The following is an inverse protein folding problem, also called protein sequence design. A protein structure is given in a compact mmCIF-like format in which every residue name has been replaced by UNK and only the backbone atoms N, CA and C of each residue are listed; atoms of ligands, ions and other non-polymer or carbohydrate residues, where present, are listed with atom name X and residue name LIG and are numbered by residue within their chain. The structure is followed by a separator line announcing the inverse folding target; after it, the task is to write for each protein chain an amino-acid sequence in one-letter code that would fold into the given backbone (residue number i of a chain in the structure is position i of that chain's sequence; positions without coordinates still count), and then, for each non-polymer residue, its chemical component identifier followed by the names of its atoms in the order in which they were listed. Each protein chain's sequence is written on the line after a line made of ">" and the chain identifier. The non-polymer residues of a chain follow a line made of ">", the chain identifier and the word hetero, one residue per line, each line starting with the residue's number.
data_IF_213861274631
#
_entry.id   IF_213861274631
#
_cell.length_a   1.000
_cell.length_b   1.000
_cell.length_c   1.000
_cell.angle_alpha   90.00
_cell.angle_beta   90.00
_cell.angle_gamma   90.00
#
_symmetry.space_group_name_H-M   'P 1'
#
loop_
_entity.id
_entity.type
_entity.pdbx_description
1 polymer ?
#
# COMPACT_ATOMS: atom_id res chain seq x y z
N UNK A 1 65.02 10.93 31.63
CA UNK A 1 63.55 11.18 31.54
C UNK A 1 63.42 11.05 30.24
N UNK A 2 62.89 10.26 29.90
CA UNK A 2 61.80 10.36 28.46
C UNK A 2 60.58 10.71 28.39
N UNK A 3 60.44 11.60 28.31
CA UNK A 3 59.18 12.21 28.13
C UNK A 3 58.45 11.76 27.09
N UNK A 4 57.78 10.44 27.72
CA UNK A 4 56.47 10.12 26.77
C UNK A 4 55.18 10.82 26.64
N UNK A 5 55.03 10.67 25.21
CA UNK A 5 54.23 12.48 24.82
C UNK A 5 52.91 11.70 24.65
N UNK A 6 52.24 12.29 25.72
CA UNK A 6 50.26 11.78 25.61
C UNK A 6 49.68 11.69 24.38
N UNK A 7 49.95 11.87 23.18
CA UNK A 7 49.50 12.09 22.19
C UNK A 7 48.88 11.09 21.36
N UNK A 8 49.81 9.39 21.88
CA UNK A 8 49.72 8.64 21.09
C UNK A 8 48.64 7.58 21.71
N UNK A 9 48.01 8.00 22.62
CA UNK A 9 46.73 6.71 23.12
C UNK A 9 45.76 7.70 23.57
N UNK A 10 44.91 8.63 22.55
CA UNK A 10 43.41 9.09 22.59
C UNK A 10 43.22 8.36 20.98
N UNK A 11 41.91 8.52 20.95
CA UNK A 11 40.85 7.21 20.44
C UNK A 11 40.68 5.88 19.96
N UNK A 12 40.84 5.19 20.97
CA UNK A 12 39.96 4.13 21.08
C UNK A 12 39.56 3.73 21.59
N UNK A 13 37.98 4.11 21.81
CA UNK A 13 36.64 3.94 22.74
C UNK A 13 35.75 5.07 21.82
N UNK A 14 34.80 4.33 21.02
CA UNK A 14 33.56 5.15 20.79
C UNK A 14 33.28 4.59 19.49
N UNK A 15 32.93 3.34 18.93
CA UNK A 15 32.50 2.90 17.83
C UNK A 15 31.21 2.78 17.89
N UNK A 16 30.87 4.19 17.51
CA UNK A 16 29.36 5.32 16.93
C UNK A 16 29.98 5.55 15.99
N UNK A 17 29.39 5.09 14.45
CA UNK A 17 29.85 5.98 13.22
C UNK A 17 29.20 7.35 13.15
N UNK A 18 30.21 8.19 13.74
CA UNK A 18 30.09 9.63 14.30
C UNK A 18 29.92 10.56 12.87
N UNK A 19 29.50 11.74 13.14
CA UNK A 19 28.97 12.57 11.88
C UNK A 19 30.84 12.39 10.98
N UNK A 20 32.03 12.77 11.45
CA UNK A 20 33.15 12.18 10.75
C UNK A 20 33.18 11.40 9.76
N UNK A 21 33.21 10.24 10.71
CA UNK A 21 33.27 8.87 10.08
C UNK A 21 32.55 8.68 8.71
N UNK A 22 30.97 9.32 8.66
CA UNK A 22 30.12 9.31 7.25
C UNK A 22 30.59 10.54 6.14
N UNK A 23 31.48 11.67 6.98
CA UNK A 23 31.54 12.51 5.99
C UNK A 23 33.24 12.02 5.63
N UNK A 24 33.94 11.39 6.41
CA UNK A 24 35.16 10.56 5.34
C UNK A 24 34.63 9.34 3.98
N UNK A 25 33.55 8.12 4.61
CA UNK A 25 33.07 7.60 3.67
C UNK A 25 32.49 8.45 2.67
N UNK A 26 31.92 9.50 2.75
CA UNK A 26 31.10 10.60 1.76
C UNK A 26 32.09 11.10 0.83
N UNK A 27 33.21 11.45 1.23
CA UNK A 27 34.62 11.74 0.49
C UNK A 27 35.34 10.90 -0.56
N UNK A 28 35.82 9.63 0.21
CA UNK A 28 35.93 8.27 -0.28
C UNK A 28 35.01 7.85 -1.77
N UNK A 29 33.98 8.09 -1.12
CA UNK A 29 32.65 7.68 -2.49
C UNK A 29 32.73 8.88 -3.31
N UNK A 30 32.69 9.60 -3.32
CA UNK A 30 33.36 11.20 -3.88
C UNK A 30 34.13 10.87 -4.94
N UNK A 31 35.49 10.61 -4.30
CA UNK A 31 36.18 10.55 -5.35
C UNK A 31 36.34 9.47 -6.21
N UNK A 32 35.89 8.12 -5.56
CA UNK A 32 35.71 7.18 -6.50
C UNK A 32 34.53 7.27 -7.62
N UNK A 33 33.55 7.96 -7.32
CA UNK A 33 32.38 7.94 -8.15
C UNK A 33 31.78 9.32 -9.01
N UNK A 34 32.96 10.39 -8.05
CA UNK A 34 32.89 11.87 -8.70
C UNK A 34 31.25 12.79 -7.51
N UNK A 35 31.68 14.18 -7.86
CA UNK A 35 30.97 14.57 -7.03
C UNK A 35 28.91 14.66 -7.98
N UNK A 36 29.34 14.47 -9.14
CA UNK A 36 27.90 14.57 -9.88
C UNK A 36 27.40 13.26 -9.75
N UNK A 37 28.08 12.12 -9.87
CA UNK A 37 27.49 10.95 -9.99
C UNK A 37 26.39 10.27 -8.64
N UNK A 38 26.49 10.47 -7.28
CA UNK A 38 25.55 10.67 -6.38
C UNK A 38 24.54 11.19 -6.52
N UNK A 39 24.41 12.64 -6.53
CA UNK A 39 23.33 13.50 -7.15
C UNK A 39 22.53 12.72 -8.25
N UNK A 40 23.37 12.26 -9.28
CA UNK A 40 22.42 11.69 -10.70
C UNK A 40 21.72 10.57 -10.43
N UNK A 41 22.38 10.17 -9.67
CA UNK A 41 21.78 8.68 -9.07
C UNK A 41 20.93 8.63 -8.13
N UNK A 42 20.83 9.52 -7.10
CA UNK A 42 19.77 9.65 -6.07
C UNK A 42 18.44 10.59 -6.87
N UNK A 43 18.45 11.20 -8.21
CA UNK A 43 17.75 11.55 -8.60
C UNK A 43 16.93 10.80 -9.77
N UNK A 44 17.83 9.57 -10.01
CA UNK A 44 17.24 8.55 -10.70
C UNK A 44 16.41 7.35 -10.16
N UNK A 45 16.73 7.06 -9.02
CA UNK A 45 16.47 6.32 -7.75
C UNK A 45 14.90 6.99 -7.37
N UNK A 46 15.24 8.27 -7.60
CA UNK A 46 13.80 8.77 -7.01
C UNK A 46 12.59 8.89 -7.98
N UNK A 47 12.76 9.43 -9.37
CA UNK A 47 12.02 9.42 -10.34
C UNK A 47 11.43 7.72 -10.32
N UNK A 48 12.41 6.92 -10.21
CA UNK A 48 11.79 5.21 -10.87
C UNK A 48 10.90 4.79 -9.41
N UNK A 49 11.31 5.00 -7.84
CA UNK A 49 10.82 5.31 -6.96
C UNK A 49 9.15 5.82 -7.13
N UNK A 50 9.27 6.85 -7.48
CA UNK A 50 7.77 8.05 -8.14
C UNK A 50 6.69 7.09 -8.74
N UNK A 51 7.74 6.86 -9.64
CA UNK A 51 6.89 6.39 -11.10
C UNK A 51 6.27 5.09 -10.79
N UNK A 52 6.91 4.35 -9.37
CA UNK A 52 6.59 2.86 -9.34
C UNK A 52 5.68 3.03 -7.91
N UNK A 53 5.94 4.27 -7.45
CA UNK A 53 4.02 4.31 -6.29
C UNK A 53 2.96 4.84 -7.17
N UNK A 54 3.02 5.75 -7.99
CA UNK A 54 2.26 6.11 -9.18
C UNK A 54 1.36 4.67 -9.76
N UNK A 55 2.49 4.20 -9.91
CA UNK A 55 1.80 2.71 -10.83
C UNK A 55 1.06 1.96 -9.97
N UNK A 56 1.61 1.75 -8.98
CA UNK A 56 1.01 0.77 -7.55
C UNK A 56 -0.07 1.65 -7.32
N UNK A 57 -0.19 3.00 -7.22
CA UNK A 57 -1.78 3.32 -7.03
C UNK A 57 -3.17 3.23 -7.78
N UNK A 58 -2.71 3.07 -8.97
CA UNK A 58 -3.17 3.34 -9.94
C UNK A 58 -4.17 2.52 -10.27
N UNK A 59 -2.84 0.80 -10.35
CA UNK A 59 -2.74 -0.30 -10.14
C UNK A 59 -4.27 -0.71 -8.90
N UNK A 60 -4.31 -0.36 -7.67
CA UNK A 60 -4.72 -0.60 -6.73
C UNK A 60 -6.07 -0.15 -6.88
N UNK A 61 -6.30 1.21 -7.51
CA UNK A 61 -7.60 1.66 -7.91
C UNK A 61 -8.32 1.08 -9.31
N UNK A 62 -7.92 0.27 -9.71
CA UNK A 62 -8.00 -0.44 -10.86
C UNK A 62 -8.64 -1.71 -10.66
N UNK A 63 -7.56 -2.04 -9.82
CA UNK A 63 -8.40 -3.57 -9.03
C UNK A 63 -9.72 -3.31 -8.11
N UNK A 64 -9.52 -2.13 -7.53
CA UNK A 64 -10.83 -1.65 -6.77
C UNK A 64 -11.98 -1.52 -7.71
N UNK A 65 -11.94 -0.88 -8.68
CA UNK A 65 -12.94 -0.77 -9.79
C UNK A 65 -13.29 -1.93 -10.41
N UNK A 66 -12.56 -2.57 -10.28
CA UNK A 66 -12.54 -4.06 -11.08
C UNK A 66 -13.50 -5.28 -9.81
N UNK A 67 -13.67 -4.93 -8.49
CA UNK A 67 -13.75 -5.51 -7.89
C UNK A 67 -15.57 -5.06 -7.12
N UNK A 68 -15.79 -3.78 -7.22
CA UNK A 68 -16.67 -3.22 -6.88
C UNK A 68 -18.18 -3.69 -7.77
N UNK A 69 -18.08 -4.32 -8.58
CA UNK A 69 -19.46 -5.14 -9.18
C UNK A 69 -20.02 -6.18 -7.97
N UNK A 70 -19.05 -6.51 -7.80
CA UNK A 70 -19.28 -7.85 -6.08
C UNK A 70 -20.37 -6.90 -5.17
N UNK A 71 -19.99 -5.53 -4.77
CA UNK A 71 -21.04 -5.08 -3.54
C UNK A 71 -21.94 -4.33 -4.20
N UNK A 72 -21.98 -4.03 -5.72
CA UNK A 72 -22.98 -3.71 -6.09
C UNK A 72 -24.39 -4.51 -5.98
N UNK A 73 -24.08 -5.95 -6.05
CA UNK A 73 -24.87 -7.19 -6.47
C UNK A 73 -25.67 -7.14 -4.98
N UNK A 74 -24.88 -7.35 -4.41
CA UNK A 74 -25.44 -6.69 -2.70
C UNK A 74 -26.37 -5.57 -2.39
N UNK A 75 -25.83 -4.20 -2.49
CA UNK A 75 -26.78 -3.38 -3.02
C UNK A 75 -28.30 -3.16 -3.88
N UNK A 76 -28.37 -4.37 -4.79
CA UNK A 76 -29.12 -3.93 -5.47
C UNK A 76 -29.94 -5.73 -5.03
N UNK A 77 -29.67 -6.35 -4.85
CA UNK A 77 -30.39 -7.71 -3.90
C UNK A 77 -30.98 -7.47 -2.53
N UNK A 78 -30.23 -6.08 -1.89
CA UNK A 78 -31.37 -5.25 -0.68
C UNK A 78 -32.33 -4.33 -1.46
N UNK A 79 -31.97 -3.25 -2.35
CA UNK A 79 -33.12 -2.89 -2.91
C UNK A 79 -34.28 -3.65 -3.42
N UNK A 80 -34.13 -4.89 -4.45
CA UNK A 80 -34.80 -5.71 -4.92
C UNK A 80 -36.27 -6.31 -3.64
N UNK A 81 -34.78 -6.57 -2.35
CA UNK A 81 -36.05 -7.13 -1.59
C UNK A 81 -36.57 -6.30 -1.05
N UNK A 82 -36.78 -5.09 -0.48
CA UNK A 82 -37.31 -3.91 -0.29
C UNK A 82 -38.55 -3.49 -0.62
N UNK A 83 -38.17 -3.37 -1.92
CA UNK A 83 -39.20 -3.23 -3.20
C UNK A 83 -40.15 -4.17 -3.03
N UNK A 84 -40.04 -5.50 -2.85
CA UNK A 84 -41.01 -6.24 -2.52
C UNK A 84 -41.71 -6.79 -1.21
N UNK A 85 -41.17 -5.74 -0.79
CA UNK A 85 -41.93 -5.60 0.96
C UNK A 85 -41.21 -6.60 1.85
N UNK A 86 -40.07 -7.41 1.42
CA UNK A 86 -39.28 -8.32 2.20
C UNK A 86 -38.60 -7.54 3.46
N UNK A 87 -38.88 -8.08 4.56
CA UNK A 87 -37.73 -7.65 6.16
C UNK A 87 -36.27 -7.73 5.65
N UNK A 88 -35.35 -6.61 5.37
CA UNK A 88 -34.03 -6.83 4.89
C UNK A 88 -33.13 -7.16 5.96
N UNK A 89 -34.05 -6.71 7.33
CA UNK A 89 -32.52 -6.98 8.31
C UNK A 89 -32.44 -7.84 9.06
N UNK A 90 -31.04 -8.33 9.46
CA UNK A 90 -31.01 -9.60 9.47
C UNK A 90 -30.92 -11.09 8.94
N UNK A 91 -31.11 -10.41 7.16
CA UNK A 91 -31.04 -11.62 6.50
C UNK A 91 -29.46 -11.71 5.32
N UNK A 92 -29.11 -12.93 5.02
CA UNK A 92 -27.96 -12.61 4.02
C UNK A 92 -28.19 -12.85 2.86
N UNK A 93 -27.33 -12.57 1.99
CA UNK A 93 -27.97 -12.20 0.59
C UNK A 93 -28.75 -13.27 -0.06
N UNK A 94 -27.86 -15.03 0.27
CA UNK A 94 -28.72 -16.22 -0.23
C UNK A 94 -30.06 -16.11 0.56
N UNK A 95 -30.26 -15.85 1.53
CA UNK A 95 -31.77 -15.96 2.17
C UNK A 95 -32.78 -14.93 1.36
N UNK A 96 -32.05 -13.81 1.17
CA UNK A 96 -32.84 -12.84 0.34
C UNK A 96 -33.40 -13.27 -1.11
N UNK A 97 -32.57 -13.87 -2.03
CA UNK A 97 -32.83 -14.37 -2.76
C UNK A 97 -33.37 -15.81 -3.13
N UNK A 98 -33.40 -16.20 -2.18
CA UNK A 98 -34.53 -17.58 -2.13
C UNK A 98 -36.05 -16.51 -1.73
N UNK A 99 -36.53 -15.91 -0.83
CA UNK A 99 -37.53 -15.43 -0.38
C UNK A 99 -38.12 -14.08 -1.65
N UNK A 100 -37.06 -13.55 -2.73
CA UNK A 100 -37.30 -12.80 -4.16
C UNK A 100 -38.40 -14.14 -4.97
N UNK A 101 -37.46 -15.61 -5.08
CA UNK A 101 -37.46 -16.21 -6.06
C UNK A 101 -39.00 -17.07 -5.41
N UNK A 102 -39.98 -16.85 -3.90
CA UNK A 102 -40.81 -18.00 -3.55
C UNK A 102 -42.05 -17.04 -4.24
N UNK A 103 -41.55 -15.65 -3.61
CA UNK A 103 -42.38 -14.54 -4.20
C UNK A 103 -43.47 -14.50 -5.39
N UNK A 104 -41.84 -14.74 -6.18
CA UNK A 104 -42.11 -14.81 -8.21
C UNK A 104 -42.94 -15.72 -8.17
N UNK A 105 -42.50 -16.51 -7.95
CA UNK A 105 -43.09 -18.21 -8.11
C UNK A 105 -44.86 -18.26 -8.38
N UNK A 106 -44.79 -17.58 -6.55
CA UNK A 106 -45.93 -17.72 -6.04
C UNK A 106 -46.98 -16.99 -6.80
N UNK A 107 -46.33 -16.19 -7.71
CA UNK A 107 -47.18 -14.69 -8.32
C UNK A 107 -47.65 -15.46 -9.97
N UNK A 108 -46.92 -15.85 -10.50
CA UNK A 108 -47.15 -16.87 -11.64
C UNK A 108 -47.88 -17.92 -11.21
N UNK A 109 -48.23 -18.46 -10.41
CA UNK A 109 -48.69 -19.91 -10.34
C UNK A 109 -50.17 -19.36 -10.51
N UNK A 110 -50.57 -17.83 -9.87
CA UNK A 110 -51.89 -17.37 -9.61
C UNK A 110 -52.39 -17.53 -11.34
N UNK A 111 -51.89 -16.84 -12.07
CA UNK A 111 -52.31 -16.26 -13.12
C UNK A 111 -52.69 -17.52 -14.68
N UNK A 112 -52.65 -18.88 -13.70
CA UNK A 112 -52.87 -20.01 -14.84
C UNK A 112 -54.21 -20.39 -14.54
#
# INVERSE_FOLDING_TARGET
>A
MLSLNPVFLVDLEEEMFGIEDIILILAVALLLFGSNKLPEMARSLGKATGEFKKAQMQTETELKQMVKPLDDKDEKIHNLAAEMGLDTRNKSNEQLIEEIRSKIRSNEVLKT
#
